data_IF_722839126527
#
_entry.id   IF_722839126527
#
_cell.length_a   1.000
_cell.length_b   1.000
_cell.length_c   1.000
_cell.angle_alpha   90.00
_cell.angle_beta   90.00
_cell.angle_gamma   90.00
#
_symmetry.space_group_name_H-M   'P 1'
#
loop_
_entity.id
_entity.type
_entity.pdbx_description
1 polymer ?
#
# COMPACT_ATOMS: atom_id res chain seq x y z
N UNK A 1 -30.75 15.97 3.15
CA UNK A 1 -29.43 16.29 2.13
C UNK A 1 -28.89 15.71 0.86
N UNK A 2 -28.90 16.34 -0.67
CA UNK A 2 -28.90 15.52 -1.41
C UNK A 2 -27.29 14.79 -1.44
N UNK A 3 -27.26 13.52 -1.95
CA UNK A 3 -26.39 13.03 -2.18
C UNK A 3 -25.26 13.34 -2.93
N UNK A 4 -23.73 13.02 -2.90
CA UNK A 4 -22.89 13.65 -3.45
C UNK A 4 -22.72 12.27 -4.49
N UNK A 5 -21.89 13.03 -5.55
CA UNK A 5 -22.28 11.76 -7.04
C UNK A 5 -20.94 11.12 -6.29
N UNK A 6 -19.59 11.48 -5.33
CA UNK A 6 -19.06 9.76 -5.19
C UNK A 6 -19.59 9.42 -4.28
N UNK A 7 -20.94 9.86 -3.26
CA UNK A 7 -21.61 8.92 -2.06
C UNK A 7 -22.59 8.08 -3.05
N UNK A 8 -22.91 8.57 -4.52
CA UNK A 8 -24.02 7.71 -5.18
C UNK A 8 -23.03 6.25 -5.46
N UNK A 9 -21.94 6.72 -6.46
CA UNK A 9 -21.16 5.45 -6.83
C UNK A 9 -21.04 5.06 -6.14
N UNK A 10 -20.67 5.15 -4.73
CA UNK A 10 -19.96 4.37 -3.64
C UNK A 10 -21.37 3.03 -3.11
N UNK A 11 -22.18 3.69 -3.65
CA UNK A 11 -24.06 3.07 -3.03
C UNK A 11 -24.00 2.38 -4.06
N UNK A 12 -23.80 2.75 -5.07
CA UNK A 12 -24.19 1.53 -6.57
C UNK A 12 -22.85 0.33 -6.42
N UNK A 13 -22.23 0.75 -6.60
CA UNK A 13 -20.73 -0.41 -6.40
C UNK A 13 -21.24 -1.37 -5.51
N UNK A 14 -21.56 -1.09 -4.04
CA UNK A 14 -22.11 -1.68 -3.26
C UNK A 14 -23.27 -2.32 -3.41
N UNK A 15 -24.01 -1.97 -3.59
CA UNK A 15 -25.39 -2.53 -4.25
C UNK A 15 -24.90 -3.72 -5.33
N UNK A 16 -24.22 -3.66 -6.64
CA UNK A 16 -24.09 -4.01 -7.55
C UNK A 16 -22.83 -5.26 -7.28
N UNK A 17 -22.32 -5.09 -5.60
CA UNK A 17 -21.59 -6.37 -5.25
C UNK A 17 -22.73 -7.52 -4.27
N UNK A 18 -23.43 -6.66 -4.27
CA UNK A 18 -24.32 -7.56 -3.17
C UNK A 18 -25.60 -8.66 -4.16
N UNK A 19 -25.50 -7.90 -5.22
CA UNK A 19 -26.12 -8.68 -6.13
C UNK A 19 -25.13 -9.85 -6.88
N UNK A 20 -24.73 -10.90 -7.08
CA UNK A 20 -23.72 -11.91 -7.30
C UNK A 20 -24.44 -11.73 -9.33
N UNK A 21 -25.80 -12.06 -9.41
CA UNK A 21 -25.67 -12.33 -10.65
C UNK A 21 -25.42 -11.42 -11.88
N UNK A 22 -25.90 -10.20 -10.96
CA UNK A 22 -25.68 -8.65 -11.84
C UNK A 22 -23.96 -8.08 -11.82
N UNK A 23 -23.32 -8.66 -10.42
CA UNK A 23 -21.80 -8.12 -10.96
C UNK A 23 -21.15 -9.09 -11.53
N UNK A 24 -21.91 -10.89 -11.88
CA UNK A 24 -21.49 -11.04 -13.15
C UNK A 24 -21.61 -10.86 -14.20
N UNK A 25 -22.95 -10.65 -14.73
CA UNK A 25 -22.88 -9.86 -15.99
C UNK A 25 -22.31 -8.59 -16.21
N UNK A 26 -21.79 -7.50 -15.00
CA UNK A 26 -21.22 -6.58 -15.52
C UNK A 26 -19.73 -7.18 -15.65
N UNK A 27 -19.12 -7.82 -15.49
CA UNK A 27 -17.83 -8.61 -15.44
C UNK A 27 -17.80 -8.91 -17.01
N UNK A 28 -19.05 -10.15 -17.24
CA UNK A 28 -19.00 -10.59 -18.73
C UNK A 28 -18.66 -9.44 -19.62
N UNK A 29 -19.48 -8.98 -19.52
CA UNK A 29 -20.28 -7.53 -20.34
C UNK A 29 -18.79 -6.59 -20.22
N UNK A 30 -18.14 -6.43 -19.33
CA UNK A 30 -16.71 -5.54 -19.25
C UNK A 30 -15.61 -6.81 -20.37
N UNK A 31 -15.60 -8.00 -20.40
CA UNK A 31 -14.32 -9.19 -20.63
C UNK A 31 -15.14 -8.88 -22.32
N UNK A 32 -16.69 -9.02 -22.72
CA UNK A 32 -16.83 -8.68 -23.82
C UNK A 32 -16.28 -7.34 -24.30
N UNK A 33 -16.17 -6.52 -24.14
CA UNK A 33 -15.71 -4.68 -24.44
C UNK A 33 -14.28 -4.82 -24.66
N UNK A 34 -13.71 -5.53 -23.98
CA UNK A 34 -12.49 -5.50 -23.53
C UNK A 34 -11.69 -6.31 -24.64
N UNK A 35 -12.45 -7.56 -24.99
CA UNK A 35 -12.14 -8.51 -26.18
C UNK A 35 -12.65 -8.14 -27.45
N UNK A 36 -13.42 -7.40 -27.66
CA UNK A 36 -14.09 -7.17 -28.67
C UNK A 36 -12.78 -6.24 -29.60
N UNK A 37 -11.65 -5.54 -29.10
CA UNK A 37 -10.90 -4.78 -29.31
C UNK A 37 -10.07 -5.75 -30.00
N UNK A 38 -9.55 -6.66 -29.12
CA UNK A 38 -8.26 -7.74 -29.19
C UNK A 38 -8.59 -8.93 -29.44
N UNK A 39 -7.40 -9.23 -30.77
CA UNK A 39 -7.27 -10.45 -30.42
C UNK A 39 -6.95 -11.59 -29.92
N UNK A 40 -7.22 -12.67 -30.01
CA UNK A 40 -6.27 -13.35 -28.55
C UNK A 40 -5.37 -14.36 -29.23
N UNK A 41 -3.98 -15.06 -28.93
CA UNK A 41 -3.10 -15.33 -28.67
C UNK A 41 -3.43 -16.46 -30.09
N UNK A 42 -4.86 -17.45 -29.72
CA UNK A 42 -5.37 -18.86 -30.03
C UNK A 42 -6.04 -18.16 -31.73
N UNK A 43 -6.17 -16.75 -32.07
CA UNK A 43 -7.03 -15.95 -33.04
C UNK A 43 -6.23 -15.39 -33.94
N UNK A 44 -4.65 -15.41 -33.27
CA UNK A 44 -4.17 -14.76 -34.24
C UNK A 44 -3.02 -15.78 -35.33
N UNK A 45 -2.56 -15.21 -36.11
CA UNK A 45 -1.60 -16.20 -37.00
C UNK A 45 -0.23 -15.90 -36.35
N UNK A 46 0.84 -16.85 -36.81
CA UNK A 46 2.02 -17.22 -36.49
C UNK A 46 2.79 -15.67 -36.73
N UNK A 47 2.36 -15.19 -37.79
CA UNK A 47 3.08 -14.02 -38.43
C UNK A 47 2.66 -13.05 -37.38
N UNK A 48 1.29 -12.84 -36.84
CA UNK A 48 0.71 -11.80 -36.10
C UNK A 48 1.41 -11.36 -34.72
N UNK A 49 1.82 -13.21 -34.31
CA UNK A 49 1.79 -13.61 -32.86
C UNK A 49 3.63 -13.11 -32.80
N UNK A 50 4.64 -13.46 -33.74
CA UNK A 50 6.04 -12.93 -33.94
C UNK A 50 5.98 -11.56 -33.56
N UNK A 51 5.35 -10.50 -34.53
CA UNK A 51 5.14 -9.04 -34.51
C UNK A 51 4.77 -8.78 -33.12
N UNK A 52 3.74 -9.12 -32.63
CA UNK A 52 3.51 -9.23 -30.97
C UNK A 52 4.47 -9.38 -30.16
N UNK A 53 5.38 -10.55 -30.05
CA UNK A 53 6.28 -11.10 -29.19
C UNK A 53 7.09 -9.74 -29.57
N UNK A 54 7.67 -9.77 -30.54
CA UNK A 54 8.58 -8.62 -30.91
C UNK A 54 8.51 -7.38 -30.28
N UNK A 55 7.17 -6.59 -30.74
CA UNK A 55 6.50 -5.04 -29.84
C UNK A 55 6.79 -5.58 -28.31
N UNK A 56 6.43 -6.34 -27.93
CA UNK A 56 6.30 -6.59 -26.39
C UNK A 56 7.80 -7.10 -26.21
N UNK A 57 8.84 -7.79 -26.50
CA UNK A 57 9.95 -7.35 -26.36
C UNK A 57 10.82 -5.85 -26.36
N UNK A 58 10.50 -5.00 -26.91
CA UNK A 58 10.55 -3.31 -27.47
C UNK A 58 10.09 -3.19 -25.72
N UNK A 59 8.94 -3.22 -25.81
CA UNK A 59 7.99 -2.13 -24.65
C UNK A 59 8.68 -3.20 -23.69
N UNK A 60 9.04 -3.78 -23.07
CA UNK A 60 9.58 -4.96 -21.81
C UNK A 60 10.76 -4.12 -21.71
N UNK A 61 11.64 -4.33 -23.02
CA UNK A 61 13.31 -3.76 -22.84
C UNK A 61 13.21 -2.08 -22.10
N UNK A 62 12.15 -1.13 -22.80
CA UNK A 62 11.71 0.08 -22.43
C UNK A 62 11.56 0.44 -20.92
N UNK A 63 10.73 -0.78 -21.08
CA UNK A 63 9.76 -0.52 -19.05
C UNK A 63 11.43 -0.85 -17.95
N UNK A 64 12.14 -1.83 -18.14
CA UNK A 64 13.54 -2.03 -17.60
C UNK A 64 14.18 -0.92 -17.29
N UNK A 65 14.31 -0.39 -18.71
CA UNK A 65 15.39 0.97 -18.60
C UNK A 65 14.83 2.00 -17.61
N UNK A 66 13.56 2.22 -18.05
CA UNK A 66 12.84 3.33 -17.43
C UNK A 66 12.74 3.22 -15.85
N UNK A 67 12.90 1.97 -15.60
CA UNK A 67 12.74 1.09 -14.02
C UNK A 67 14.63 1.66 -13.26
N UNK A 68 15.36 1.06 -14.30
CA UNK A 68 16.39 0.96 -13.86
C UNK A 68 17.01 3.13 -13.83
N UNK A 69 16.51 3.52 -14.83
CA UNK A 69 16.60 5.03 -14.76
C UNK A 69 15.87 5.73 -13.41
N UNK A 70 14.73 5.64 -13.06
CA UNK A 70 13.88 6.00 -12.28
C UNK A 70 15.04 5.15 -10.46
N UNK A 71 15.18 4.13 -10.14
CA UNK A 71 16.05 3.44 -9.70
C UNK A 71 17.38 4.20 -9.16
N UNK A 72 18.01 4.77 -10.15
CA UNK A 72 19.28 5.43 -10.67
C UNK A 72 19.58 7.14 -9.65
N UNK A 73 17.73 7.67 -10.65
CA UNK A 73 17.70 8.82 -9.88
C UNK A 73 17.66 8.76 -8.44
N UNK A 74 16.40 7.62 -7.59
CA UNK A 74 16.21 7.59 -5.93
C UNK A 74 17.89 7.69 -5.46
N UNK A 75 18.66 6.79 -6.30
CA UNK A 75 20.12 6.16 -5.50
C UNK A 75 20.81 7.64 -5.35
N UNK A 76 21.01 8.32 -6.50
CA UNK A 76 21.59 9.92 -6.98
C UNK A 76 21.34 10.88 -6.29
N UNK A 77 19.51 10.77 -6.11
CA UNK A 77 19.23 12.16 -5.33
C UNK A 77 19.01 11.96 -3.92
N UNK A 78 19.78 13.17 -2.97
CA UNK A 78 20.11 12.93 -1.71
C UNK A 78 18.77 13.10 -0.93
N UNK A 79 18.43 11.99 -0.05
CA UNK A 79 17.20 11.91 1.07
C UNK A 79 16.47 13.55 1.03
N UNK A 80 14.84 14.00 0.84
CA UNK A 80 14.51 15.29 0.88
C UNK A 80 14.83 15.72 2.49
N UNK A 81 15.64 16.99 2.30
CA UNK A 81 16.15 17.53 3.56
C UNK A 81 14.86 18.28 3.60
N UNK A 82 14.20 18.09 4.84
CA UNK A 82 12.89 19.17 4.99
C UNK A 82 13.55 20.56 5.68
N UNK A 83 13.29 21.86 4.60
CA UNK A 83 13.58 23.08 4.98
C UNK A 83 13.30 23.13 6.01
N UNK A 84 14.05 23.94 7.45
CA UNK A 84 13.26 24.55 8.16
C UNK A 84 12.05 25.37 8.23
N UNK A 85 10.74 24.93 8.88
CA UNK A 85 9.84 26.04 8.82
C UNK A 85 8.72 25.36 7.92
N UNK A 86 8.92 24.11 7.00
CA UNK A 86 8.15 23.42 5.85
C UNK A 86 7.51 22.46 7.15
N UNK A 87 6.02 22.55 6.80
CA UNK A 87 5.25 21.80 7.53
C UNK A 87 5.15 20.43 6.96
N UNK A 88 5.35 19.46 7.76
CA UNK A 88 5.73 17.71 7.23
C UNK A 88 4.21 17.69 6.70
N UNK A 89 3.73 18.05 5.51
CA UNK A 89 2.73 17.66 4.64
C UNK A 89 2.01 16.35 4.98
N UNK A 90 0.75 16.07 5.78
CA UNK A 90 0.08 14.71 5.60
C UNK A 90 -0.03 14.23 4.60
N UNK A 91 -0.16 14.67 3.57
CA UNK A 91 -0.90 14.54 2.28
C UNK A 91 0.53 13.40 1.31
N UNK A 92 1.67 13.52 1.76
CA UNK A 92 2.41 12.90 0.87
C UNK A 92 2.79 11.25 1.36
N UNK A 93 2.01 11.26 2.29
CA UNK A 93 2.87 9.50 3.10
C UNK A 93 1.31 9.09 2.38
N UNK A 94 1.78 7.68 1.88
CA UNK A 94 0.82 7.15 1.65
C UNK A 94 -0.17 6.38 2.91
N UNK A 95 -1.74 6.09 2.74
CA UNK A 95 -2.52 5.62 3.89
C UNK A 95 -1.42 4.41 4.35
N UNK A 96 -0.79 3.83 3.34
CA UNK A 96 -0.19 2.16 3.74
C UNK A 96 0.79 2.48 5.16
N UNK A 97 1.97 3.37 4.36
CA UNK A 97 3.43 3.45 5.05
C UNK A 97 2.76 4.07 6.77
N UNK A 98 1.44 5.09 6.58
CA UNK A 98 1.44 5.43 8.16
C UNK A 98 1.06 4.22 8.94
N UNK A 99 -0.83 3.64 8.13
CA UNK A 99 -1.01 2.42 9.40
C UNK A 99 0.22 1.58 9.42
N UNK A 100 1.63 1.74 8.52
CA UNK A 100 2.68 0.30 8.69
C UNK A 100 3.32 0.88 10.13
N UNK A 101 3.53 2.46 10.19
CA UNK A 101 4.29 3.27 11.42
C UNK A 101 3.11 3.13 12.55
N UNK A 102 1.85 3.23 12.67
CA UNK A 102 1.36 3.50 13.77
C UNK A 102 1.30 1.60 14.38
N UNK A 103 0.96 1.01 13.49
CA UNK A 103 1.25 -0.42 14.06
C UNK A 103 2.91 -0.63 14.84
N UNK A 104 4.02 0.04 14.30
CA UNK A 104 5.14 -0.33 14.51
C UNK A 104 4.78 0.08 16.25
N UNK A 105 4.99 1.50 16.47
CA UNK A 105 4.82 2.48 17.56
C UNK A 105 4.44 1.70 18.73
N UNK A 106 2.76 1.35 18.07
CA UNK A 106 2.00 0.23 19.15
C UNK A 106 2.45 -0.74 19.99
N UNK A 107 3.58 -1.00 18.54
CA UNK A 107 4.34 -2.52 19.60
C UNK A 107 5.63 -2.23 20.38
N UNK A 108 5.67 -1.22 20.07
CA UNK A 108 7.32 -0.91 20.98
C UNK A 108 6.66 -0.06 21.84
N UNK A 109 4.92 0.79 22.30
CA UNK A 109 4.52 1.31 22.84
C UNK A 109 4.41 0.00 24.54
N UNK A 110 4.01 -0.99 23.95
CA UNK A 110 3.39 -2.03 24.96
C UNK A 110 4.89 -2.68 25.31
N UNK A 111 6.06 -2.72 25.11
CA UNK A 111 7.12 -3.06 24.83
C UNK A 111 7.74 -2.11 26.08
N UNK A 112 7.81 -1.12 25.67
CA UNK A 112 8.16 -0.43 26.91
C UNK A 112 7.57 0.17 28.18
N UNK A 113 6.18 -0.54 28.61
CA UNK A 113 5.45 -0.25 29.11
C UNK A 113 5.35 -1.44 30.08
N UNK A 114 5.42 -2.51 29.47
CA UNK A 114 5.97 -4.20 29.90
C UNK A 114 7.43 -3.75 30.74
N UNK A 115 8.34 -3.19 30.01
CA UNK A 115 9.96 -2.84 30.86
C UNK A 115 9.77 -1.74 31.97
N UNK A 116 8.62 -0.78 31.78
CA UNK A 116 8.63 0.26 32.97
C UNK A 116 7.48 -0.93 34.07
N UNK A 117 6.88 -1.75 33.85
CA UNK A 117 6.24 -2.49 35.18
C UNK A 117 7.37 -3.00 35.48
N UNK A 118 8.44 -4.00 34.73
CA UNK A 118 9.10 -4.86 35.16
C UNK A 118 10.40 -3.56 36.22
N UNK A 119 10.56 -2.78 35.73
CA UNK A 119 11.78 -1.93 36.57
C UNK A 119 10.80 -1.66 37.88
N UNK A 120 9.49 -0.79 37.74
CA UNK A 120 8.83 -0.85 38.20
C UNK A 120 8.92 -1.98 39.93
N UNK A 121 8.79 -3.08 39.63
CA UNK A 121 8.32 -4.37 40.03
C UNK A 121 9.88 -4.50 41.14
N UNK A 122 11.10 -4.30 40.18
CA UNK A 122 12.39 -4.76 40.80
C UNK A 122 12.97 -3.27 41.75
N UNK A 123 12.22 -2.03 41.61
CA UNK A 123 12.52 -1.04 42.28
C UNK A 123 11.77 -1.22 43.40
N UNK A 124 10.50 -1.78 43.47
CA UNK A 124 9.85 -2.15 44.79
C UNK A 124 10.45 -3.40 45.69
N UNK A 125 10.95 -4.06 45.04
CA UNK A 125 11.32 -5.24 45.46
C UNK A 125 13.12 -4.76 46.36
N UNK A 126 13.34 -3.83 45.69
CA UNK A 126 14.92 -3.21 46.37
C UNK A 126 14.53 -2.03 47.86
N UNK A 127 13.24 -1.50 47.33
CA UNK A 127 12.97 -0.33 48.60
C UNK A 127 12.72 -1.29 49.70
N UNK A 128 11.47 -2.40 49.23
CA UNK A 128 10.83 -2.70 50.75
C UNK A 128 12.56 -3.95 51.09
N UNK A 129 13.69 -4.00 50.69
CA UNK A 129 14.46 -4.96 50.94
C UNK A 129 15.09 -3.85 52.07
N UNK A 130 15.30 -2.43 51.22
CA UNK A 130 16.57 -1.92 52.21
C UNK A 130 15.37 -0.90 54.08
N UNK A 131 14.19 -1.43 53.45
CA UNK A 131 13.17 -0.74 54.57
C UNK A 131 13.83 -1.35 55.96
N UNK A 132 13.66 -3.33 55.54
CA UNK A 132 13.95 -4.15 56.24
C UNK A 132 15.34 -4.01 56.69
N UNK A 133 16.61 -3.38 56.33
CA UNK A 133 17.55 -3.72 57.10
C UNK A 133 17.89 -2.81 57.67
N UNK A 134 17.12 -1.32 57.43
CA UNK A 134 16.94 -0.31 58.10
C UNK A 134 16.27 0.04 59.28
N UNK A 135 15.01 -1.00 59.71
CA UNK A 135 14.35 -1.26 60.70
C UNK A 135 14.67 -2.21 61.43
#
# INVERSE_FOLDING_TARGET
MALTPAEKQRRYRLKLKLDPVKNDEAKRKHLERYHAKKKLVKDMTEREHRAAKRRWKIANKKRRERQKAAQQLVENTPPFTPRSGTPDSPRCRSRKRVRRDQSALYRQNVKLQEELERLKKKCNKYKKRYQRATA
#
